data_IF_576281879500
#
_entry.id   IF_576281879500
#
_cell.length_a   1.000
_cell.length_b   1.000
_cell.length_c   1.000
_cell.angle_alpha   90.00
_cell.angle_beta   90.00
_cell.angle_gamma   90.00
#
_symmetry.space_group_name_H-M   'P 1'
#
loop_
_entity.id
_entity.type
_entity.pdbx_description
1 polymer ?
#
# COMPACT_ATOMS: atom_id res chain seq x y z
N UNK A 1 49.34 18.24 26.77
CA UNK A 1 48.36 18.54 26.35
C UNK A 1 47.72 17.60 26.07
N UNK A 2 46.58 16.86 27.10
CA UNK A 2 45.99 15.67 26.76
C UNK A 2 44.81 15.65 26.61
N UNK A 3 44.01 15.18 25.02
CA UNK A 3 43.07 14.59 24.67
C UNK A 3 41.96 14.48 25.80
N UNK A 4 41.01 15.91 25.34
CA UNK A 4 39.71 15.55 26.41
C UNK A 4 38.63 15.45 25.94
N UNK A 5 39.01 15.70 24.11
CA UNK A 5 37.46 16.08 23.37
C UNK A 5 37.30 14.77 22.66
N UNK A 6 37.78 13.06 21.84
CA UNK A 6 37.50 12.46 21.24
C UNK A 6 36.26 11.58 22.10
N UNK A 7 36.27 11.58 23.63
CA UNK A 7 35.65 10.29 24.26
C UNK A 7 33.71 10.69 23.82
N UNK A 8 33.85 12.23 24.27
CA UNK A 8 32.06 13.24 23.80
C UNK A 8 31.88 12.97 22.51
N UNK A 9 32.68 13.21 21.42
CA UNK A 9 31.91 13.17 19.80
C UNK A 9 32.10 11.34 19.69
N UNK A 10 32.64 10.62 19.87
CA UNK A 10 32.41 9.05 19.79
C UNK A 10 31.09 8.45 20.18
N UNK A 11 30.70 8.84 21.01
CA UNK A 11 28.76 8.71 21.90
C UNK A 11 27.90 8.97 21.00
N UNK A 12 28.00 10.12 20.68
CA UNK A 12 27.25 10.88 19.65
C UNK A 12 26.91 10.33 18.34
N UNK A 13 27.94 9.79 17.74
CA UNK A 13 27.89 8.58 16.39
C UNK A 13 27.63 7.76 16.70
N UNK A 14 27.15 7.27 17.91
CA UNK A 14 26.91 5.65 18.11
C UNK A 14 25.25 5.39 18.26
N UNK A 15 24.22 6.72 18.54
CA UNK A 15 23.04 6.67 18.52
C UNK A 15 22.24 6.44 16.98
N UNK A 16 22.75 6.36 15.57
CA UNK A 16 21.68 6.16 14.82
C UNK A 16 21.86 4.83 14.26
N UNK A 17 22.68 4.03 14.87
CA UNK A 17 22.55 2.38 14.10
C UNK A 17 21.16 1.58 15.32
N UNK A 18 20.64 2.48 14.92
CA UNK A 18 19.02 1.81 14.91
C UNK A 18 18.82 1.25 13.54
N UNK A 19 18.88 -0.05 13.51
CA UNK A 19 18.56 -1.04 12.36
C UNK A 19 16.75 -1.18 12.50
N UNK A 20 16.32 -0.38 11.41
CA UNK A 20 14.95 -0.29 10.88
C UNK A 20 14.94 -1.61 10.53
N UNK A 21 14.54 -2.30 10.99
CA UNK A 21 13.38 -4.07 10.90
C UNK A 21 12.24 -3.13 10.92
N UNK A 22 12.08 -2.91 9.69
CA UNK A 22 10.43 -2.79 8.33
C UNK A 22 10.10 -3.99 8.32
N UNK A 23 8.70 -4.58 8.62
CA UNK A 23 8.10 -5.93 8.34
C UNK A 23 8.52 -6.10 6.71
N UNK A 24 8.67 -7.37 6.17
CA UNK A 24 9.17 -7.76 5.36
C UNK A 24 8.43 -7.03 4.10
N UNK A 25 8.77 -6.29 2.65
CA UNK A 25 7.16 -5.75 2.21
C UNK A 25 6.45 -7.03 1.88
N UNK A 26 5.37 -6.61 1.42
CA UNK A 26 4.49 -7.30 1.05
C UNK A 26 4.57 -7.94 -0.48
N UNK A 27 4.22 -9.35 -0.70
CA UNK A 27 4.27 -9.82 -2.07
C UNK A 27 4.25 -9.00 -3.02
N UNK A 28 4.70 -9.02 -3.85
CA UNK A 28 4.43 -8.28 -5.22
C UNK A 28 3.24 -8.51 -5.78
N UNK A 29 2.71 -9.12 -6.02
CA UNK A 29 1.30 -9.61 -6.48
C UNK A 29 0.14 -8.84 -5.45
N UNK A 30 0.50 -9.12 -4.09
CA UNK A 30 -0.49 -8.41 -3.08
C UNK A 30 -0.42 -7.33 -3.14
N UNK A 31 1.18 -6.31 -3.35
CA UNK A 31 1.04 -4.69 -3.42
C UNK A 31 0.57 -4.54 -4.80
N UNK A 32 0.74 -5.35 -5.96
CA UNK A 32 -0.11 -4.56 -7.38
C UNK A 32 -1.77 -4.52 -7.22
N UNK A 33 -1.90 -5.90 -6.45
CA UNK A 33 -3.48 -5.29 -5.93
C UNK A 33 -4.02 -4.46 -5.21
N UNK A 34 -3.16 -3.82 -4.06
CA UNK A 34 -3.37 -3.04 -3.31
C UNK A 34 -3.43 -1.83 -4.07
N UNK A 35 -2.50 -1.65 -5.15
CA UNK A 35 -2.41 -0.50 -5.74
C UNK A 35 -4.16 -0.15 -7.01
N UNK A 36 -4.15 -1.10 -7.25
CA UNK A 36 -5.36 -1.21 -8.42
C UNK A 36 -6.49 -1.27 -7.42
N UNK A 37 -6.67 -1.82 -5.81
CA UNK A 37 -8.04 -1.96 -5.42
C UNK A 37 -7.79 -0.88 -4.78
N UNK A 38 -7.15 -0.01 -4.23
CA UNK A 38 -7.26 1.82 -3.66
C UNK A 38 -7.93 2.32 -4.45
N UNK A 39 -7.05 2.68 -5.50
CA UNK A 39 -7.37 3.45 -6.85
C UNK A 39 -8.90 3.18 -7.44
N UNK A 40 -8.82 2.00 -7.50
CA UNK A 40 -11.02 1.52 -7.49
C UNK A 40 -11.62 2.18 -6.68
N UNK A 41 -12.01 1.94 -5.32
CA UNK A 41 -12.45 2.70 -4.21
C UNK A 41 -12.26 3.86 -4.16
N UNK A 42 -11.14 5.16 -4.08
CA UNK A 42 -10.96 6.09 -4.57
C UNK A 42 -11.64 6.73 -5.97
N UNK A 43 -11.77 5.91 -6.89
CA UNK A 43 -12.57 6.56 -7.70
C UNK A 43 -13.96 6.28 -7.91
N UNK A 44 -14.57 5.24 -7.21
CA UNK A 44 -15.79 4.49 -6.87
C UNK A 44 -16.60 5.89 -6.26
N UNK A 45 -15.70 5.99 -4.39
CA UNK A 45 -16.41 7.27 -4.06
C UNK A 45 -16.32 8.59 -4.89
N UNK A 46 -15.46 8.97 -5.46
CA UNK A 46 -15.55 10.00 -6.38
C UNK A 46 -16.77 10.39 -7.48
N UNK A 47 -17.23 9.67 -7.39
CA UNK A 47 -19.06 9.34 -8.52
C UNK A 47 -19.91 10.51 -7.29
N UNK A 48 -20.10 11.36 -8.51
CA UNK A 48 -21.61 11.78 -8.25
C UNK A 48 -22.43 12.59 -9.12
N UNK A 49 -24.06 12.17 -9.21
CA UNK A 49 -24.86 12.27 -9.90
C UNK A 49 -24.64 14.01 -10.92
N UNK A 50 -24.23 15.14 -10.02
CA UNK A 50 -24.14 15.97 -10.06
C UNK A 50 -23.21 16.96 -10.75
N UNK A 51 -21.94 15.89 -11.23
CA UNK A 51 -20.56 16.54 -11.57
C UNK A 51 -20.89 17.07 -13.10
N UNK A 52 -20.54 17.37 -13.57
CA UNK A 52 -19.72 17.95 -15.12
C UNK A 52 -19.83 16.37 -15.87
N UNK A 53 -20.23 16.79 -16.61
CA UNK A 53 -20.23 15.08 -17.88
C UNK A 53 -18.92 14.42 -18.18
N UNK A 54 -17.71 15.26 -18.05
CA UNK A 54 -16.50 15.31 -18.62
C UNK A 54 -15.69 14.59 -17.01
N UNK A 55 -16.01 15.08 -15.93
CA UNK A 55 -15.50 14.51 -14.48
C UNK A 55 -15.99 12.57 -14.67
N UNK A 56 -17.14 12.80 -14.78
CA UNK A 56 -18.27 11.60 -14.85
C UNK A 56 -17.20 10.56 -15.81
N UNK A 57 -17.22 10.92 -17.03
CA UNK A 57 -16.40 10.13 -18.20
C UNK A 57 -14.69 9.97 -17.66
N UNK A 58 -14.48 10.76 -17.07
CA UNK A 58 -13.00 10.76 -16.61
C UNK A 58 -12.96 9.67 -15.40
N UNK A 59 -14.20 10.12 -14.28
CA UNK A 59 -14.31 8.81 -13.12
C UNK A 59 -14.46 7.29 -14.10
N UNK A 60 -15.34 6.90 -14.87
CA UNK A 60 -15.48 5.68 -15.23
C UNK A 60 -14.29 5.24 -15.95
N UNK A 61 -13.85 5.81 -17.03
CA UNK A 61 -12.37 5.24 -17.43
C UNK A 61 -11.62 5.12 -16.38
N UNK A 62 -11.43 5.43 -15.16
CA UNK A 62 -10.73 5.77 -13.91
C UNK A 62 -11.01 3.82 -13.59
N UNK A 63 -12.44 4.04 -13.09
CA UNK A 63 -13.03 2.66 -13.17
C UNK A 63 -12.75 1.71 -13.37
N UNK A 64 -13.15 2.08 -15.16
CA UNK A 64 -12.47 0.83 -16.08
C UNK A 64 -11.11 0.41 -16.24
N UNK A 65 -10.42 1.11 -15.94
CA UNK A 65 -8.63 0.48 -15.80
C UNK A 65 -8.62 -0.05 -14.46
N UNK A 66 -9.02 0.68 -13.35
CA UNK A 66 -8.25 -0.10 -11.96
C UNK A 66 -9.47 -1.04 -11.66
N UNK A 67 -10.60 -1.25 -11.46
CA UNK A 67 -11.18 -1.99 -10.90
C UNK A 67 -10.96 -3.83 -11.44
N UNK A 68 -11.19 -4.11 -12.37
CA UNK A 68 -11.65 -4.93 -13.20
C UNK A 68 -10.15 -6.10 -12.82
N UNK A 69 -9.15 -5.30 -12.89
CA UNK A 69 -7.65 -6.20 -12.33
C UNK A 69 -7.76 -6.52 -10.72
N UNK A 70 -7.85 -5.47 -10.06
CA UNK A 70 -8.68 -5.93 -8.94
C UNK A 70 -9.28 -6.74 -8.30
N UNK A 71 -10.85 -6.80 -8.89
CA UNK A 71 -11.60 -7.86 -8.80
C UNK A 71 -11.31 -9.28 -9.42
N UNK A 72 -10.45 -9.63 -10.33
CA UNK A 72 -9.92 -10.62 -10.98
C UNK A 72 -8.74 -11.24 -9.84
N UNK A 73 -8.01 -10.60 -9.50
CA UNK A 73 -6.61 -11.04 -8.62
C UNK A 73 -7.30 -11.19 -7.06
N UNK A 74 -8.42 -10.55 -6.26
CA UNK A 74 -8.84 -10.89 -5.12
C UNK A 74 -9.20 -12.43 -4.41
N UNK A 75 -9.91 -12.72 -5.62
CA UNK A 75 -10.13 -14.35 -5.28
C UNK A 75 -8.96 -15.22 -5.96
N UNK A 76 -8.06 -14.31 -6.52
CA UNK A 76 -6.62 -15.87 -6.48
C UNK A 76 -6.08 -15.56 -5.46
N UNK A 77 -5.51 -14.07 -4.98
CA UNK A 77 -4.52 -13.57 -4.19
C UNK A 77 -5.16 -14.62 -2.47
N UNK A 78 -6.92 -14.32 -2.11
CA UNK A 78 -6.96 -14.98 -1.07
C UNK A 78 -6.67 -16.72 -1.36
N UNK A 79 -6.84 -17.19 -2.02
CA UNK A 79 -6.87 -18.60 -2.36
C UNK A 79 -5.24 -18.77 -2.14
N UNK A 80 -4.31 -18.20 -3.20
CA UNK A 80 -2.85 -18.37 -2.78
C UNK A 80 -2.48 -18.05 -1.51
N UNK A 81 -2.80 -16.86 -0.69
CA UNK A 81 -2.41 -17.29 0.42
C UNK A 81 -3.25 -17.26 1.66
N UNK A 82 -3.96 -18.13 1.77
CA UNK A 82 -4.98 -18.79 2.72
C UNK A 82 -4.44 -18.80 4.18
N UNK A 83 -3.47 -19.39 4.19
CA UNK A 83 -2.73 -19.99 5.23
C UNK A 83 -1.81 -18.62 6.21
N UNK A 84 -1.82 -17.44 5.31
CA UNK A 84 -1.00 -16.81 5.76
C UNK A 84 -2.52 -15.33 6.44
N UNK A 85 -2.21 -15.40 7.34
CA UNK A 85 -3.26 -14.75 8.33
C UNK A 85 -3.11 -13.29 7.97
N UNK A 86 -1.91 -12.60 7.79
CA UNK A 86 -1.79 -11.50 8.20
C UNK A 86 -2.03 -10.69 6.56
N UNK A 87 -1.51 -11.34 5.25
CA UNK A 87 -2.40 -11.05 4.04
C UNK A 87 -3.60 -11.20 3.73
N UNK A 88 -4.51 -12.12 5.04
CA UNK A 88 -5.90 -12.64 4.57
C UNK A 88 -6.23 -11.28 5.27
N UNK A 89 -6.04 -11.03 6.26
CA UNK A 89 -6.59 -9.86 7.34
C UNK A 89 -6.74 -8.63 6.21
N UNK A 90 -5.37 -8.92 5.51
CA UNK A 90 -5.37 -7.28 4.37
C UNK A 90 -6.55 -7.38 3.22
N UNK A 91 -6.60 -8.69 2.38
CA UNK A 91 -7.10 -8.82 1.37
C UNK A 91 -9.06 -9.09 1.56
N UNK A 92 -9.30 -9.55 3.32
CA UNK A 92 -10.05 -8.90 3.71
C UNK A 92 -10.84 -7.53 4.20
N UNK A 93 -9.89 -6.72 3.57
CA UNK A 93 -10.75 -4.71 3.87
C UNK A 93 -11.60 -4.52 2.62
N UNK A 94 -11.18 -5.86 1.02
CA UNK A 94 -12.07 -5.28 0.24
C UNK A 94 -12.90 -6.19 0.24
N UNK A 95 -14.11 -6.07 -0.80
CA UNK A 95 -15.36 -6.70 -0.85
C UNK A 95 -15.96 -6.33 -2.31
N UNK A 96 -15.27 -5.88 -3.08
CA UNK A 96 -16.20 -5.30 -4.64
C UNK A 96 -16.58 -6.82 -5.16
#
# INVERSE_FOLDING_TARGET
MTFRYPMLLTFLLMMFAFCVQGEPPLPQDVQHFLSNAEMCQHLAGEWDSSLPEKDKRDIEKGVDTWCPPAKKSLPVLRKKYKENKEIIKILSAYDF
#
